data_IF_952786812506
#
_entry.id   IF_952786812506
#
_cell.length_a   1.000
_cell.length_b   1.000
_cell.length_c   1.000
_cell.angle_alpha   90.00
_cell.angle_beta   90.00
_cell.angle_gamma   90.00
#
_symmetry.space_group_name_H-M   'P 1'
#
loop_
_entity.id
_entity.type
_entity.pdbx_description
1 polymer ?
#
# COMPACT_ATOMS: atom_id res chain seq x y z
N UNK A 1 0.15 -8.34 16.94
CA UNK A 1 -0.55 -8.98 16.09
C UNK A 1 -1.25 -9.92 16.59
N UNK A 2 -2.24 -10.27 16.13
CA UNK A 2 -2.70 -11.61 16.11
C UNK A 2 -2.48 -12.55 15.15
N UNK A 3 -2.29 -13.94 15.55
CA UNK A 3 -1.44 -15.23 15.25
C UNK A 3 -2.37 -16.23 15.06
N UNK A 4 -3.57 -16.52 15.72
CA UNK A 4 -4.47 -17.53 15.39
C UNK A 4 -5.79 -17.41 15.20
N UNK A 5 -6.40 -18.17 14.88
CA UNK A 5 -8.00 -18.19 14.36
C UNK A 5 -9.11 -18.05 15.90
N UNK A 6 -8.51 -18.36 17.48
CA UNK A 6 -9.24 -17.88 18.15
C UNK A 6 -9.19 -16.12 18.52
N UNK A 7 -7.76 -15.89 18.70
CA UNK A 7 -7.24 -14.35 18.56
C UNK A 7 -8.18 -13.57 17.65
N UNK A 8 -8.56 -13.78 16.11
CA UNK A 8 -9.14 -13.58 15.41
C UNK A 8 -10.77 -13.24 16.11
N UNK A 9 -11.38 -14.14 16.08
CA UNK A 9 -11.97 -14.55 17.02
C UNK A 9 -12.81 -13.67 18.10
N UNK A 10 -11.59 -13.84 18.67
CA UNK A 10 -12.15 -13.21 20.12
C UNK A 10 -12.36 -11.38 20.01
N UNK A 11 -10.89 -11.01 19.01
CA UNK A 11 -10.73 -9.68 18.60
C UNK A 11 -12.67 -9.19 17.81
N UNK A 12 -13.05 -10.01 17.10
CA UNK A 12 -14.69 -9.75 16.17
C UNK A 12 -15.17 -9.73 17.56
N UNK A 13 -15.64 -10.54 18.82
CA UNK A 13 -16.54 -10.51 19.52
C UNK A 13 -16.27 -9.02 20.80
N UNK A 14 -15.25 -8.79 21.07
CA UNK A 14 -14.77 -7.93 21.88
C UNK A 14 -14.79 -6.48 21.73
N UNK A 15 -15.04 -6.53 20.30
CA UNK A 15 -14.81 -5.27 19.49
C UNK A 15 -16.32 -5.17 18.99
N UNK A 16 -17.02 -6.19 18.81
CA UNK A 16 -18.59 -6.24 19.12
C UNK A 16 -18.72 -5.54 17.52
N UNK A 17 -18.03 -6.39 16.59
CA UNK A 17 -18.08 -6.22 14.97
C UNK A 17 -19.32 -7.23 14.30
N UNK A 18 -19.81 -6.05 13.75
CA UNK A 18 -20.97 -6.47 12.68
C UNK A 18 -20.70 -7.39 11.28
N UNK A 19 -19.25 -7.08 10.79
CA UNK A 19 -19.33 -7.27 9.48
C UNK A 19 -17.84 -7.78 9.39
N UNK A 20 -17.13 -8.42 8.85
CA UNK A 20 -15.71 -9.04 8.38
C UNK A 20 -15.51 -8.84 6.84
N UNK A 21 -14.52 -7.86 6.54
CA UNK A 21 -14.45 -7.54 5.23
C UNK A 21 -13.53 -8.33 4.43
N UNK A 22 -13.30 -9.04 3.69
CA UNK A 22 -12.67 -10.56 3.35
C UNK A 22 -11.67 -9.69 2.29
N UNK A 23 -10.77 -9.64 2.51
CA UNK A 23 -10.16 -8.89 1.84
C UNK A 23 -9.06 -9.90 0.67
N UNK A 24 -8.11 -9.54 -0.45
CA UNK A 24 -7.24 -10.26 -1.47
C UNK A 24 -6.54 -9.56 -2.30
N UNK A 25 -5.84 -9.77 -2.53
CA UNK A 25 -4.85 -8.93 -3.53
C UNK A 25 -5.05 -9.66 -4.83
N UNK A 26 -5.51 -8.58 -6.35
CA UNK A 26 -4.96 -9.13 -7.62
C UNK A 26 -4.04 -8.79 -8.63
N UNK A 27 -3.26 -9.98 -9.57
CA UNK A 27 -2.41 -9.87 -10.14
C UNK A 27 -1.68 -8.66 -10.38
N UNK A 28 -2.53 -7.56 -10.87
CA UNK A 28 -1.97 -6.00 -11.11
C UNK A 28 -1.97 -4.88 -9.63
N UNK A 29 -2.10 -5.67 -8.36
CA UNK A 29 -1.84 -5.14 -6.73
C UNK A 29 -3.00 -4.42 -6.89
N UNK A 30 -4.39 -4.90 -6.69
CA UNK A 30 -5.58 -4.08 -6.30
C UNK A 30 -5.94 -4.96 -5.32
N UNK A 31 -6.25 -4.09 -4.17
CA UNK A 31 -7.41 -5.08 -3.27
C UNK A 31 -8.80 -5.05 -3.31
N UNK A 32 -9.34 -6.84 -3.87
CA UNK A 32 -10.37 -7.06 -3.97
C UNK A 32 -11.28 -7.47 -2.22
N UNK A 33 -12.53 -6.99 -3.09
CA UNK A 33 -13.10 -7.45 -1.32
C UNK A 33 -14.24 -8.10 -1.64
N UNK A 34 -15.37 -8.64 -0.37
CA UNK A 34 -16.57 -8.76 -0.58
C UNK A 34 -16.71 -8.66 0.93
N UNK A 35 -17.86 -8.80 1.36
CA UNK A 35 -18.56 -8.46 3.18
C UNK A 35 -19.13 -10.04 3.99
N UNK A 36 -19.01 -10.08 4.77
CA UNK A 36 -19.68 -11.66 5.43
C UNK A 36 -20.04 -10.76 6.65
N UNK A 37 -21.57 -11.16 7.01
CA UNK A 37 -21.97 -10.77 8.70
C UNK A 37 -20.71 -11.60 9.42
N UNK A 38 -20.98 -10.74 10.57
CA UNK A 38 -19.95 -11.48 11.62
C UNK A 38 -20.21 -12.56 12.38
N UNK A 39 -21.55 -13.07 12.31
CA UNK A 39 -22.15 -14.08 12.83
C UNK A 39 -22.05 -15.30 11.81
N UNK A 40 -21.70 -15.53 10.50
CA UNK A 40 -21.39 -16.30 9.49
C UNK A 40 -19.68 -16.80 9.43
N UNK A 41 -19.07 -15.90 10.50
CA UNK A 41 -17.58 -15.90 10.42
C UNK A 41 -16.98 -16.50 11.38
N UNK A 42 -16.61 -17.89 11.29
CA UNK A 42 -16.79 -19.04 12.65
C UNK A 42 -15.26 -19.84 12.22
N UNK A 43 -14.82 -20.60 13.20
CA UNK A 43 -13.83 -21.16 13.36
C UNK A 43 -13.66 -22.27 11.47
N UNK A 44 -14.46 -22.91 10.79
CA UNK A 44 -14.67 -23.56 9.78
C UNK A 44 -14.23 -22.14 8.47
N UNK A 45 -13.81 -21.39 8.82
CA UNK A 45 -13.00 -20.29 7.85
C UNK A 45 -11.53 -20.08 7.75
N UNK A 46 -11.32 -20.61 8.53
CA UNK A 46 -9.83 -21.01 9.12
C UNK A 46 -9.47 -22.21 8.51
N UNK A 47 -10.44 -23.43 8.62
CA UNK A 47 -9.92 -24.26 8.17
C UNK A 47 -10.56 -24.71 6.76
N UNK A 48 -11.95 -24.65 6.45
CA UNK A 48 -12.71 -24.48 4.84
C UNK A 48 -12.25 -23.75 4.15
N UNK A 49 -12.03 -22.30 4.56
CA UNK A 49 -11.70 -21.11 3.94
C UNK A 49 -13.26 -20.31 3.40
N UNK A 50 -13.29 -19.43 2.50
CA UNK A 50 -14.49 -19.04 1.98
C UNK A 50 -13.83 -18.97 0.05
N UNK A 51 -15.95 -19.21 -0.83
CA UNK A 51 -15.05 -19.97 -1.99
C UNK A 51 -15.70 -18.66 -2.61
N UNK A 52 -14.89 -18.42 -3.76
CA UNK A 52 -15.60 -17.07 -4.77
C UNK A 52 -15.13 -17.29 -6.29
N UNK A 53 -15.62 -16.72 -6.97
CA UNK A 53 -15.35 -16.88 -8.37
C UNK A 53 -14.15 -15.71 -9.19
N UNK A 54 -13.01 -16.81 -9.24
CA UNK A 54 -11.94 -16.12 -9.88
C UNK A 54 -11.84 -15.58 -11.14
N UNK A 55 -13.15 -16.49 -12.15
CA UNK A 55 -12.58 -15.96 -13.44
C UNK A 55 -13.02 -14.09 -13.96
N UNK A 56 -13.74 -13.51 -12.43
CA UNK A 56 -13.56 -11.87 -12.62
C UNK A 56 -12.38 -11.04 -11.94
N UNK A 57 -11.17 -11.85 -11.62
CA UNK A 57 -10.40 -10.95 -11.49
C UNK A 57 -9.42 -11.24 -12.12
N UNK A 58 -8.63 -10.17 -12.36
CA UNK A 58 -7.38 -9.86 -13.59
C UNK A 58 -6.12 -10.67 -13.23
N UNK A 59 -5.71 -11.54 -14.00
CA UNK A 59 -4.89 -12.47 -13.88
C UNK A 59 -4.96 -13.71 -13.38
N UNK A 60 -6.28 -13.89 -12.56
CA UNK A 60 -6.57 -15.40 -11.73
C UNK A 60 -7.21 -16.63 -12.86
N UNK A 61 -8.38 -16.88 -13.05
CA UNK A 61 -8.53 -17.95 -13.96
C UNK A 61 -9.54 -17.92 -14.74
N UNK A 62 -9.67 -18.46 -15.95
CA UNK A 62 -10.65 -18.42 -16.84
C UNK A 62 -12.08 -19.34 -16.34
N UNK A 63 -13.22 -19.20 -17.04
CA UNK A 63 -14.40 -19.55 -16.68
C UNK A 63 -14.69 -20.78 -16.10
N UNK A 64 -14.10 -21.47 -17.08
CA UNK A 64 -14.30 -23.28 -16.68
C UNK A 64 -12.94 -23.58 -15.44
N UNK A 65 -12.65 -22.84 -15.26
CA UNK A 65 -11.87 -22.90 -13.62
C UNK A 65 -11.89 -22.01 -12.93
N UNK A 66 -13.44 -21.64 -12.68
CA UNK A 66 -13.65 -20.18 -11.91
C UNK A 66 -13.52 -20.43 -10.42
N UNK A 67 -13.63 -21.48 -9.54
CA UNK A 67 -14.08 -21.55 -8.41
C UNK A 67 -12.24 -21.56 -7.67
N UNK A 68 -12.58 -20.62 -6.69
CA UNK A 68 -11.23 -20.98 -5.98
C UNK A 68 -11.49 -20.61 -4.21
N UNK A 69 -10.94 -20.82 -3.38
CA UNK A 69 -10.63 -20.85 -1.81
C UNK A 69 -9.89 -19.63 -1.35
N UNK A 70 -10.36 -18.95 -0.57
CA UNK A 70 -9.31 -17.70 0.85
C UNK A 70 -9.64 -18.73 1.58
N UNK A 71 -8.19 -18.53 2.21
CA UNK A 71 -8.12 -19.01 3.72
C UNK A 71 -6.94 -17.66 4.43
N UNK A 72 -7.90 -17.30 5.52
CA UNK A 72 -7.30 -16.08 6.58
C UNK A 72 -6.25 -15.60 6.73
N UNK A 73 -5.62 -14.60 6.69
CA UNK A 73 -4.06 -14.15 7.40
C UNK A 73 -4.67 -13.74 8.56
N UNK A 74 -4.71 -14.43 10.01
CA UNK A 74 -4.60 -13.46 11.20
C UNK A 74 -4.15 -12.60 11.57
N UNK A 75 -2.69 -12.72 11.15
CA UNK A 75 -2.20 -11.06 11.40
C UNK A 75 -2.24 -9.70 10.98
N UNK A 76 -3.08 -9.85 10.00
CA UNK A 76 -3.76 -9.07 8.86
C UNK A 76 -5.18 -8.15 9.78
N UNK A 77 -5.61 -8.94 10.43
CA UNK A 77 -6.89 -8.30 11.26
C UNK A 77 -6.79 -6.76 11.80
N UNK A 78 -7.32 -5.88 11.26
CA UNK A 78 -7.71 -4.80 11.73
C UNK A 78 -9.39 -4.25 11.72
N UNK A 79 -9.76 -3.17 12.60
CA UNK A 79 -10.88 -2.45 12.76
C UNK A 79 -10.26 -1.19 11.47
N UNK A 80 -11.53 -1.36 10.43
CA UNK A 80 -12.08 -0.24 9.46
C UNK A 80 -12.20 0.89 10.08
N UNK A 81 -11.63 2.15 10.26
CA UNK A 81 -11.71 3.07 10.23
C UNK A 81 -12.77 4.32 9.87
N UNK A 82 -13.46 3.74 8.85
CA UNK A 82 -14.24 4.93 8.16
C UNK A 82 -15.24 3.79 7.42
N UNK A 83 -15.76 3.12 7.88
CA UNK A 83 -17.06 2.04 7.59
C UNK A 83 -18.09 2.45 8.61
N UNK A 84 -19.38 2.95 8.17
CA UNK A 84 -20.83 3.33 9.14
C UNK A 84 -20.96 2.21 10.02
N UNK A 85 -21.01 0.93 9.52
CA UNK A 85 -21.05 -0.04 10.41
C UNK A 85 -19.64 -1.35 11.25
N UNK A 86 -19.39 -1.72 12.24
CA UNK A 86 -18.06 -1.93 12.96
C UNK A 86 -17.55 -3.28 12.17
N UNK A 87 -16.71 -3.03 11.47
CA UNK A 87 -16.07 -3.95 10.58
C UNK A 87 -14.44 -4.42 10.65
N UNK A 88 -14.56 -5.34 10.73
CA UNK A 88 -13.10 -6.26 10.57
C UNK A 88 -12.62 -6.23 9.24
N UNK A 89 -11.42 -5.55 8.98
CA UNK A 89 -10.56 -6.09 7.47
C UNK A 89 -9.62 -7.30 7.77
N UNK A 90 -9.83 -8.37 7.10
CA UNK A 90 -8.60 -8.63 6.69
C UNK A 90 -8.45 -9.86 5.41
N UNK A 91 -6.72 -10.09 5.51
CA UNK A 91 -6.52 -9.94 4.64
C UNK A 91 -6.35 -11.57 4.31
N UNK A 92 -6.39 -12.23 3.17
CA UNK A 92 -6.91 -13.49 2.79
C UNK A 92 -5.73 -14.51 1.61
N UNK A 93 -5.23 -15.47 1.85
CA UNK A 93 -4.67 -15.82 0.71
C UNK A 93 -5.11 -16.77 -0.29
N UNK A 94 -5.07 -17.00 -1.49
CA UNK A 94 -5.76 -17.62 -2.58
C UNK A 94 -5.42 -19.41 -2.66
N UNK A 95 -6.19 -19.91 -2.92
CA UNK A 95 -5.79 -21.47 -2.77
C UNK A 95 -6.64 -22.00 -3.80
N UNK A 96 -6.25 -23.35 -4.38
CA UNK A 96 -7.02 -24.20 -5.53
C UNK A 96 -7.66 -24.86 -4.49
N UNK A 97 -9.21 -25.01 -4.94
CA UNK A 97 -10.06 -25.38 -3.95
C UNK A 97 -9.68 -27.01 -3.90
N UNK A 98 -9.50 -27.51 -4.85
CA UNK A 98 -9.35 -28.91 -4.83
C UNK A 98 -8.44 -29.79 -4.36
N UNK A 99 -7.23 -29.08 -4.43
CA UNK A 99 -5.64 -29.59 -4.08
C UNK A 99 -5.60 -28.92 -2.61
N UNK A 100 -6.22 -27.68 -2.09
CA UNK A 100 -5.23 -26.98 -1.75
C UNK A 100 -4.34 -26.26 -1.33
N UNK A 101 -3.69 -26.21 -2.30
CA UNK A 101 -2.35 -25.82 -2.95
C UNK A 101 -2.10 -24.01 -2.79
N UNK A 102 -1.26 -23.27 -2.43
CA UNK A 102 -1.60 -22.29 -2.79
C UNK A 102 -1.44 -21.67 -4.53
N UNK A 103 -2.10 -20.31 -4.16
CA UNK A 103 -2.26 -20.18 -5.86
C UNK A 103 -1.45 -19.65 -6.24
N UNK A 104 -0.43 -19.94 -7.68
CA UNK A 104 0.70 -19.73 -8.10
C UNK A 104 0.55 -17.81 -8.57
N UNK A 105 -0.84 -17.70 -8.72
CA UNK A 105 -0.59 -16.26 -8.97
C UNK A 105 -1.11 -14.91 -8.27
N UNK A 106 -1.69 -15.68 -7.09
CA UNK A 106 -1.62 -14.79 -5.52
C UNK A 106 -0.39 -13.85 -5.44
N UNK A 107 -0.49 -12.63 -5.33
CA UNK A 107 0.62 -12.36 -4.76
C UNK A 107 1.58 -12.06 -3.73
N UNK A 108 0.78 -12.66 -2.92
CA UNK A 108 0.48 -12.16 -0.67
C UNK A 108 1.29 -14.24 -0.81
N UNK A 109 0.70 -15.30 -1.84
CA UNK A 109 1.72 -16.65 -1.86
C UNK A 109 3.43 -16.07 -2.51
N UNK A 110 3.13 -14.94 -3.74
CA UNK A 110 4.78 -14.96 -4.01
C UNK A 110 5.47 -14.50 -3.18
N UNK A 111 5.06 -13.41 -2.48
CA UNK A 111 5.87 -13.09 -1.34
C UNK A 111 6.43 -13.79 -0.10
N UNK A 112 5.12 -14.85 0.92
CA UNK A 112 5.30 -15.81 0.94
C UNK A 112 6.71 -16.87 0.65
N UNK A 113 6.53 -17.21 -0.49
CA UNK A 113 7.22 -17.92 -0.79
C UNK A 113 8.65 -17.39 -1.06
N UNK A 114 8.99 -16.01 -1.47
CA UNK A 114 10.07 -15.47 -1.45
C UNK A 114 11.14 -15.12 -0.16
N UNK A 115 10.15 -15.03 1.26
CA UNK A 115 10.75 -15.29 2.34
C UNK A 115 11.11 -17.13 2.40
N UNK A 116 10.45 -17.90 2.44
CA UNK A 116 10.80 -19.26 2.46
C UNK A 116 11.72 -19.59 1.02
N UNK A 117 12.24 -19.32 0.61
CA UNK A 117 13.49 -19.38 -0.60
C UNK A 117 14.50 -18.22 0.38
N UNK A 118 14.39 -17.06 0.92
CA UNK A 118 15.55 -17.00 1.72
C UNK A 118 15.75 -17.93 2.65
N UNK A 119 15.41 -17.99 3.22
CA UNK A 119 15.21 -18.85 4.70
C UNK A 119 15.94 -20.44 4.12
N UNK A 120 15.81 -21.09 2.84
CA UNK A 120 16.24 -22.18 2.56
C UNK A 120 17.49 -21.68 1.77
N UNK A 121 17.61 -20.67 1.45
CA UNK A 121 19.25 -20.29 0.75
C UNK A 121 20.31 -20.45 1.87
N UNK A 122 19.59 -20.52 3.29
CA UNK A 122 20.77 -20.13 4.54
C UNK A 122 21.59 -19.03 3.90
N UNK A 123 21.60 -18.00 3.54
CA UNK A 123 21.85 -16.12 3.39
C UNK A 123 21.60 -15.83 4.71
N UNK A 124 20.18 -16.11 5.02
CA UNK A 124 19.65 -15.26 6.38
C UNK A 124 18.11 -15.76 6.44
N UNK A 125 17.47 -15.22 7.34
CA UNK A 125 15.96 -15.27 7.77
C UNK A 125 14.78 -14.51 7.41
N UNK A 126 15.23 -12.90 7.32
CA UNK A 126 14.29 -12.13 7.55
C UNK A 126 14.87 -11.22 6.39
N UNK A 127 14.34 -10.52 5.38
CA UNK A 127 14.37 -9.57 4.30
C UNK A 127 13.10 -8.26 5.18
N UNK A 128 13.88 -7.06 5.79
CA UNK A 128 12.81 -6.34 5.76
C UNK A 128 12.81 -4.89 4.76
N UNK A 129 11.74 -4.67 4.78
CA UNK A 129 11.64 -3.90 3.26
C UNK A 129 10.70 -2.17 4.44
N UNK A 130 10.98 -1.04 3.96
CA UNK A 130 10.95 0.06 3.87
C UNK A 130 10.35 0.39 2.72
N UNK A 131 9.16 0.91 2.66
CA UNK A 131 9.09 1.71 1.25
C UNK A 131 7.99 3.09 1.74
N UNK A 132 8.69 3.99 0.76
CA UNK A 132 8.53 5.61 1.34
C UNK A 132 7.62 5.82 -0.01
N UNK A 133 6.48 5.49 -0.09
CA UNK A 133 5.32 5.88 -0.76
C UNK A 133 4.85 6.90 -1.01
N UNK A 134 5.34 8.24 -1.87
CA UNK A 134 4.83 9.39 -2.25
C UNK A 134 3.87 9.55 -2.57
N UNK A 135 2.46 10.36 -2.31
CA UNK A 135 1.34 10.66 -3.23
C UNK A 135 1.11 12.00 -3.80
N UNK A 136 -0.03 12.46 -4.48
CA UNK A 136 -0.35 13.55 -3.86
C UNK A 136 -1.89 13.33 -3.99
N UNK A 137 -2.03 15.10 -3.24
CA UNK A 137 -3.73 15.09 -2.87
C UNK A 137 -4.19 16.54 -3.92
N UNK A 138 -5.03 15.87 -4.14
CA UNK A 138 -6.06 16.88 -5.63
C UNK A 138 -7.07 17.41 -5.02
N UNK A 139 -7.64 18.49 -5.59
CA UNK A 139 -9.08 18.88 -4.90
C UNK A 139 -10.33 17.95 -6.13
N UNK A 140 -9.50 17.60 -7.63
CA UNK A 140 -10.25 17.26 -8.97
C UNK A 140 -9.01 16.66 -9.33
N UNK A 141 -9.93 15.51 -10.28
CA UNK A 141 -9.57 14.86 -11.43
C UNK A 141 -10.19 14.21 -12.53
N UNK A 142 -9.95 14.51 -13.72
CA UNK A 142 -10.88 14.38 -14.52
C UNK A 142 -10.17 13.99 -15.96
N UNK A 143 -10.85 12.92 -16.62
CA UNK A 143 -10.29 12.13 -17.77
C UNK A 143 -11.37 11.77 -18.64
N UNK A 144 -11.09 11.71 -19.95
CA UNK A 144 -12.38 11.19 -20.71
C UNK A 144 -11.24 10.79 -22.18
N UNK A 145 -11.63 9.19 -22.45
CA UNK A 145 -11.19 9.04 -23.80
C UNK A 145 -12.37 8.46 -24.60
N UNK A 146 -12.41 8.81 -25.89
CA UNK A 146 -13.63 8.82 -26.73
C UNK A 146 -12.98 9.02 -28.02
N UNK A 147 -13.89 8.53 -29.30
CA UNK A 147 -13.73 8.82 -30.67
C UNK A 147 -13.44 10.29 -31.29
N UNK A 148 -13.67 11.14 -30.40
CA UNK A 148 -13.21 12.43 -30.48
C UNK A 148 -12.79 13.49 -29.57
N UNK A 149 -12.53 12.93 -28.56
CA UNK A 149 -11.42 13.45 -27.33
C UNK A 149 -10.41 12.86 -26.93
N UNK A 150 -9.81 13.33 -26.27
CA UNK A 150 -8.68 12.78 -25.29
C UNK A 150 -8.34 13.93 -24.17
N UNK A 151 -8.38 13.68 -22.72
CA UNK A 151 -8.08 15.17 -21.51
C UNK A 151 -8.02 14.13 -20.54
N UNK A 152 -6.88 14.43 -19.77
CA UNK A 152 -6.64 14.69 -18.22
C UNK A 152 -7.04 15.81 -17.77
N UNK A 153 -7.50 16.53 -16.83
CA UNK A 153 -7.80 17.63 -15.84
C UNK A 153 -7.32 17.69 -14.67
N UNK A 154 -6.47 17.55 -13.68
CA UNK A 154 -6.28 17.59 -12.20
C UNK A 154 -6.13 19.22 -11.81
N UNK A 155 -6.64 19.65 -10.69
CA UNK A 155 -6.60 20.94 -9.62
C UNK A 155 -6.55 20.63 -8.19
N UNK A 156 -5.94 21.44 -7.59
CA UNK A 156 -5.63 22.17 -6.37
C UNK A 156 -5.25 23.32 -6.19
N UNK A 157 -5.91 23.49 -4.96
CA UNK A 157 -5.76 25.12 -4.52
C UNK A 157 -4.69 25.01 -3.93
N UNK A 158 -3.14 24.36 -3.92
CA UNK A 158 -2.06 24.74 -4.05
C UNK A 158 -1.22 24.69 -5.07
N UNK A 159 -2.19 24.35 -6.73
CA UNK A 159 -1.34 24.35 -7.92
C UNK A 159 -0.92 25.80 -7.93
N UNK A 160 0.44 25.50 -8.54
CA UNK A 160 1.36 26.66 -9.38
C UNK A 160 0.25 27.51 -10.37
N UNK A 161 -0.06 26.71 -10.55
CA UNK A 161 -1.37 27.17 -12.10
C UNK A 161 -2.24 28.01 -12.20
N UNK A 162 -2.33 28.06 -10.26
CA UNK A 162 -3.54 28.99 -10.29
C UNK A 162 -3.42 30.04 -9.59
N UNK A 163 -2.28 30.43 -9.27
CA UNK A 163 -1.89 32.04 -8.52
C UNK A 163 -2.78 33.09 -9.47
N UNK A 164 -3.35 32.86 -10.46
CA UNK A 164 -3.79 34.24 -10.95
C UNK A 164 -5.20 33.63 -10.77
N UNK A 165 -5.77 32.51 -10.49
CA UNK A 165 -6.88 32.48 -10.48
C UNK A 165 -8.15 33.20 -9.60
N UNK A 166 -9.16 33.86 -10.27
CA UNK A 166 -10.01 34.19 -9.61
C UNK A 166 -10.98 33.64 -8.89
N UNK A 167 -10.71 33.57 -7.26
CA UNK A 167 -11.39 32.58 -6.10
C UNK A 167 -12.27 32.84 -5.13
N UNK A 168 -13.59 31.83 -4.93
CA UNK A 168 -14.70 32.91 -4.35
C UNK A 168 -14.36 33.25 -3.16
N UNK A 169 -14.19 34.19 -2.39
CA UNK A 169 -13.54 35.01 -1.27
C UNK A 169 -12.54 35.45 -1.38
N UNK A 170 -12.01 35.43 -2.57
CA UNK A 170 -10.75 35.95 -3.01
C UNK A 170 -9.28 35.09 -3.16
N UNK A 171 -7.98 35.44 -4.06
CA UNK A 171 -6.74 34.47 -4.00
C UNK A 171 -5.84 34.71 -2.58
N UNK A 172 -5.59 34.35 -1.85
CA UNK A 172 -5.02 34.26 -0.71
C UNK A 172 -3.33 34.56 -0.56
N UNK A 173 -3.00 33.81 -2.39
CA UNK A 173 -1.98 33.34 -2.48
C UNK A 173 -1.64 32.12 -1.85
N UNK A 174 -0.12 32.43 -1.26
CA UNK A 174 0.00 31.10 -0.99
C UNK A 174 0.68 29.46 -1.44
N UNK A 175 0.69 29.35 -2.73
CA UNK A 175 0.49 28.40 -4.10
C UNK A 175 1.87 27.90 -3.68
N UNK A 176 2.49 26.56 -3.29
CA UNK A 176 3.94 26.25 -3.59
C UNK A 176 4.37 26.19 -5.04
N UNK A 177 5.34 26.65 -5.53
CA UNK A 177 5.81 26.76 -6.45
C UNK A 177 6.18 25.68 -7.61
N UNK A 178 6.28 25.15 -8.69
CA UNK A 178 6.63 23.99 -8.99
C UNK A 178 8.69 24.02 -8.19
N UNK A 179 8.65 22.36 -7.87
CA UNK A 179 9.69 22.10 -7.08
C UNK A 179 9.74 22.99 -5.83
N UNK A 180 8.57 23.61 -5.45
CA UNK A 180 9.02 24.25 -4.15
C UNK A 180 8.14 23.92 -2.53
N UNK A 181 7.95 22.79 -2.95
CA UNK A 181 6.98 22.14 -1.46
C UNK A 181 7.73 21.37 -0.60
N UNK A 182 9.01 21.95 -0.96
CA UNK A 182 9.45 21.01 0.46
C UNK A 182 10.48 22.09 1.24
N UNK A 183 9.86 22.61 2.39
CA UNK A 183 8.68 21.72 3.01
C UNK A 183 8.19 22.91 4.07
N UNK A 184 8.13 24.29 3.29
CA UNK A 184 7.60 25.64 4.00
C UNK A 184 6.59 25.26 4.92
N UNK A 185 6.31 25.95 6.18
CA UNK A 185 5.59 25.99 7.16
C UNK A 185 3.61 26.73 6.57
N UNK A 186 2.82 25.92 7.38
CA UNK A 186 1.61 26.63 7.06
C UNK A 186 1.96 28.69 7.23
N UNK A 187 1.13 29.42 5.87
CA UNK A 187 -0.03 29.12 5.58
C UNK A 187 0.42 28.26 3.84
N UNK A 188 1.56 28.21 3.35
CA UNK A 188 1.99 27.96 1.96
C UNK A 188 1.96 26.33 1.93
N UNK A 189 2.19 25.44 3.27
CA UNK A 189 1.44 24.05 3.30
C UNK A 189 0.13 24.15 3.92
N UNK A 190 -0.71 23.98 2.90
CA UNK A 190 -2.33 23.76 2.97
C UNK A 190 -3.11 22.39 3.67
N UNK A 191 -1.91 21.24 3.63
CA UNK A 191 -2.63 19.70 3.91
C UNK A 191 -1.83 19.28 5.22
N UNK A 192 -1.02 19.98 5.45
CA UNK A 192 -0.31 19.99 7.38
C UNK A 192 -1.78 18.95 8.01
N UNK A 193 -2.94 19.85 8.32
CA UNK A 193 -3.33 18.92 8.89
C UNK A 193 -4.06 17.87 8.40
N UNK A 194 -4.79 17.66 7.20
CA UNK A 194 -5.31 16.21 6.35
C UNK A 194 -4.36 15.46 6.75
N UNK A 195 -2.63 15.56 6.36
CA UNK A 195 -1.22 14.65 6.81
C UNK A 195 -1.86 14.24 7.99
N UNK A 196 -1.90 15.34 9.04
CA UNK A 196 -1.95 14.60 10.59
C UNK A 196 -3.17 13.27 10.57
N UNK A 197 -4.13 14.00 10.16
CA UNK A 197 -5.54 13.24 10.28
C UNK A 197 -5.30 11.90 9.56
N UNK A 198 -4.54 11.75 8.23
CA UNK A 198 -3.88 10.24 7.71
C UNK A 198 -3.15 9.61 8.30
N UNK A 199 -2.40 9.96 9.42
CA UNK A 199 -1.13 9.74 10.34
C UNK A 199 -2.11 8.91 11.51
N UNK A 200 -2.80 9.71 11.74
CA UNK A 200 -3.81 9.36 13.11
C UNK A 200 -4.70 8.18 12.73
N UNK A 201 -5.15 7.93 11.72
CA UNK A 201 -5.93 6.75 11.07
C UNK A 201 -5.06 5.63 10.45
N UNK A 202 -3.32 5.81 10.20
CA UNK A 202 -2.55 4.82 10.01
C UNK A 202 -2.63 4.05 11.38
N UNK A 203 -2.29 4.96 12.65
CA UNK A 203 -1.70 4.42 13.53
C UNK A 203 -2.48 3.68 14.35
N UNK A 204 -3.98 4.12 14.26
CA UNK A 204 -5.11 3.54 14.99
C UNK A 204 -5.47 1.73 13.75
N UNK A 205 -4.98 1.90 12.73
CA UNK A 205 -4.84 0.75 11.64
C UNK A 205 -3.65 -0.05 12.07
N UNK A 206 -3.11 0.46 13.32
CA UNK A 206 -1.87 -0.87 13.38
C UNK A 206 -0.71 -0.56 12.42
N UNK A 207 -0.47 0.73 11.38
CA UNK A 207 0.52 0.86 11.11
C UNK A 207 1.18 1.78 12.11
N UNK A 208 2.91 1.67 12.47
CA UNK A 208 3.76 2.41 12.84
C UNK A 208 4.46 3.53 11.91
N UNK A 209 3.65 5.00 12.35
CA UNK A 209 3.99 5.99 11.65
C UNK A 209 5.24 6.27 12.18
N UNK A 210 6.92 6.87 11.28
CA UNK A 210 7.74 7.53 11.55
C UNK A 210 7.57 9.42 11.43
N UNK A 211 7.16 9.61 10.03
CA UNK A 211 7.18 11.07 10.19
C UNK A 211 6.18 11.46 8.86
N UNK A 212 5.56 12.88 8.68
CA UNK A 212 5.02 13.27 7.90
C UNK A 212 5.51 14.72 6.77
N UNK A 213 5.21 14.45 5.79
CA UNK A 213 5.70 16.01 4.94
C UNK A 213 5.00 16.27 3.95
N UNK A 214 5.36 17.53 3.68
CA UNK A 214 4.66 18.12 2.30
C UNK A 214 6.44 17.75 1.47
N UNK A 215 5.72 17.24 -0.13
CA UNK A 215 6.84 16.54 -0.51
C UNK A 215 7.22 17.83 -1.78
N UNK A 216 8.14 17.84 -2.90
CA UNK A 216 8.58 18.63 -3.20
C UNK A 216 8.04 18.90 -4.25
N UNK A 217 7.14 18.61 -5.00
CA UNK A 217 5.88 18.97 -6.23
C UNK A 217 4.87 20.14 -5.12
N UNK A 218 4.55 21.09 -6.66
CA UNK A 218 3.68 21.59 -5.92
C UNK A 218 2.04 21.28 -5.70
N UNK A 219 1.26 21.54 -5.63
CA UNK A 219 -0.20 21.12 -5.12
C UNK A 219 -0.43 19.91 -4.76
N UNK A 220 -0.10 19.86 -3.29
CA UNK A 220 -0.22 18.63 -2.43
C UNK A 220 0.53 17.72 -2.52
N UNK A 221 1.76 17.55 -2.74
CA UNK A 221 2.78 16.74 -2.68
C UNK A 221 2.72 15.66 -1.54
N UNK A 222 2.92 14.80 -0.89
CA UNK A 222 2.93 14.41 0.29
C UNK A 222 3.66 13.15 0.48
N UNK A 223 4.59 12.78 1.59
CA UNK A 223 4.97 11.62 1.96
C UNK A 223 5.04 11.16 3.38
N UNK A 224 4.33 10.07 3.96
CA UNK A 224 4.32 9.54 5.26
C UNK A 224 5.03 8.36 5.36
N UNK A 225 6.47 8.16 5.85
CA UNK A 225 6.70 7.02 6.38
C UNK A 225 6.39 6.16 7.39
N UNK A 226 6.56 5.37 7.06
CA UNK A 226 5.84 3.67 7.95
C UNK A 226 7.36 3.19 8.48
N UNK A 227 7.47 2.63 9.47
CA UNK A 227 8.38 1.67 9.84
C UNK A 227 8.44 0.48 9.07
N UNK A 228 9.68 0.01 8.65
CA UNK A 228 10.05 -1.06 7.94
C UNK A 228 9.59 -2.68 8.74
N UNK A 229 9.41 -3.44 7.97
CA UNK A 229 8.48 -4.86 8.58
C UNK A 229 8.99 -5.85 7.70
N UNK A 230 9.03 -7.39 8.22
CA UNK A 230 9.49 -8.32 6.88
C UNK A 230 8.67 -8.12 5.87
N UNK A 231 9.15 -8.79 4.58
CA UNK A 231 8.35 -8.72 2.93
C UNK A 231 7.23 -8.65 2.66
N UNK A 232 6.53 -9.88 4.06
CA UNK A 232 4.84 -9.75 3.65
C UNK A 232 4.20 -8.70 4.45
N UNK A 233 4.67 -8.79 5.27
CA UNK A 233 4.05 -8.52 6.78
C UNK A 233 4.32 -6.58 5.92
N UNK A 234 5.06 -5.82 5.08
CA UNK A 234 5.48 -4.89 4.61
C UNK A 234 4.55 -4.28 3.88
N UNK A 235 4.59 -5.51 2.76
CA UNK A 235 3.65 -5.64 1.47
C UNK A 235 2.10 -5.51 2.12
N UNK A 236 1.22 -6.09 2.66
CA UNK A 236 0.17 -5.79 3.35
C UNK A 236 -0.08 -4.60 4.19
N UNK A 237 1.31 -3.88 4.66
CA UNK A 237 0.98 -2.74 5.75
C UNK A 237 0.87 -1.82 4.75
N UNK A 238 1.31 -1.66 3.35
CA UNK A 238 1.83 -0.87 2.20
C UNK A 238 0.16 -0.55 1.64
N UNK A 239 -0.56 -1.97 1.35
CA UNK A 239 -1.57 -1.96 0.89
C UNK A 239 -2.78 -1.19 1.99
N UNK A 240 -3.03 -1.42 3.00
CA UNK A 240 -3.56 -0.33 3.91
C UNK A 240 -3.09 1.02 4.35
N UNK A 241 -1.96 1.30 4.16
CA UNK A 241 -1.40 2.45 3.92
C UNK A 241 -2.16 2.78 2.95
N UNK A 242 -2.00 3.08 1.35
CA UNK A 242 -2.82 3.39 0.08
C UNK A 242 -4.41 3.30 0.40
N UNK A 243 -4.53 2.33 1.23
CA UNK A 243 -6.23 2.15 1.66
C UNK A 243 -6.48 3.63 2.79
N UNK A 244 -5.85 3.84 3.91
CA UNK A 244 -6.15 4.70 4.79
C UNK A 244 -5.70 5.98 4.20
N UNK A 245 -4.67 6.45 3.66
CA UNK A 245 -4.65 7.83 2.74
C UNK A 245 -5.77 7.85 1.95
N UNK A 246 -6.11 7.13 0.92
CA UNK A 246 -7.26 7.52 0.14
C UNK A 246 -8.65 7.75 0.40
N UNK A 247 -9.16 6.74 1.45
CA UNK A 247 -10.15 6.78 2.65
C UNK A 247 -10.15 8.45 3.11
N UNK A 248 -8.76 8.82 3.77
CA UNK A 248 -9.57 10.37 4.89
C UNK A 248 -9.11 11.48 3.49
N UNK A 249 -8.40 11.20 2.95
CA UNK A 249 -8.18 12.33 1.12
C UNK A 249 -10.22 12.55 0.84
N UNK A 250 -10.84 11.04 0.95
CA UNK A 250 -12.14 10.97 0.55
C UNK A 250 -12.92 11.74 1.45
N UNK A 251 -12.52 11.25 2.44
CA UNK A 251 -13.64 11.86 3.59
C UNK A 251 -13.47 13.38 3.71
N UNK A 252 -12.21 14.20 3.29
CA UNK A 252 -12.20 15.43 3.26
C UNK A 252 -11.83 15.79 1.84
N UNK A 253 -12.72 15.30 1.25
CA UNK A 253 -12.76 15.90 -0.35
C UNK A 253 -11.94 15.73 -0.98
N UNK A 254 -11.23 15.08 -0.78
CA UNK A 254 -9.90 15.16 -1.70
C UNK A 254 -10.60 14.08 -2.43
N UNK A 255 -9.44 13.77 -3.39
CA UNK A 255 -8.72 12.91 -4.45
C UNK A 255 -7.47 12.79 -4.41
N UNK A 256 -6.40 11.28 -3.94
CA UNK A 256 -5.65 11.06 -3.93
C UNK A 256 -4.97 9.94 -4.86
N UNK A 257 -4.02 10.16 -5.49
CA UNK A 257 -3.04 9.92 -5.97
C UNK A 257 -1.99 8.67 -5.89
N UNK A 258 -1.39 7.82 -5.93
CA UNK A 258 -0.14 6.95 -6.22
C UNK A 258 0.69 7.06 -7.20
N UNK A 259 0.15 7.59 -8.66
CA UNK A 259 0.50 7.07 -10.25
C UNK A 259 2.38 7.70 -9.76
N UNK A 260 2.81 7.76 -10.92
CA UNK A 260 4.31 8.19 -10.77
C UNK A 260 4.68 9.19 -11.49
N UNK A 261 3.41 9.99 -12.18
CA UNK A 261 3.73 10.89 -12.61
C UNK A 261 2.56 11.79 -13.19
N UNK A 262 1.97 12.12 -12.34
CA UNK A 262 0.65 13.03 -12.29
C UNK A 262 0.53 14.25 -13.00
N UNK A 263 1.95 15.14 -12.67
CA UNK A 263 2.25 16.35 -12.98
C UNK A 263 3.36 16.44 -14.18
N UNK A 264 3.09 17.61 -15.30
CA UNK A 264 4.25 17.24 -16.49
C UNK A 264 5.19 18.72 -16.17
N UNK A 265 6.71 18.47 -15.89
CA UNK A 265 7.36 19.65 -15.67
C UNK A 265 7.62 19.83 -14.14
N UNK A 266 6.90 18.87 -13.35
CA UNK A 266 7.15 19.07 -11.94
C UNK A 266 7.24 17.51 -10.94
N UNK A 267 7.83 17.52 -9.82
CA UNK A 267 8.57 15.92 -9.25
C UNK A 267 7.13 14.35 -9.71
N UNK A 268 7.60 13.68 -9.95
CA UNK A 268 6.71 12.55 -9.72
C UNK A 268 6.29 11.42 -8.51
N UNK A 269 5.99 10.96 -8.23
CA UNK A 269 6.02 9.64 -6.65
C UNK A 269 6.74 8.89 -7.42
N UNK A 270 7.63 8.71 -5.88
CA UNK A 270 8.75 7.16 -5.99
C UNK A 270 7.86 6.24 -4.82
N UNK A 271 8.46 5.56 -4.91
CA UNK A 271 8.28 4.12 -3.87
C UNK A 271 9.78 3.56 -3.78
N UNK A 272 10.48 4.26 -2.49
CA UNK A 272 11.69 4.36 -2.52
C UNK A 272 12.04 2.83 -1.36
N UNK A 273 12.65 2.00 -1.61
CA UNK A 273 12.78 0.89 -1.21
C UNK A 273 13.63 0.68 -0.18
N UNK A 274 13.79 0.75 1.09
CA UNK A 274 14.79 0.12 2.09
C UNK A 274 15.01 -1.12 2.02
N UNK A 275 16.30 -2.13 2.02
CA UNK A 275 16.37 -3.44 1.89
C UNK A 275 17.46 -3.11 2.70
N UNK A 276 17.21 -4.71 3.75
CA UNK A 276 18.08 -5.19 4.58
C UNK A 276 18.18 -6.58 4.39
N UNK A 277 19.00 -7.79 4.78
CA UNK A 277 18.98 -9.09 5.21
C UNK A 277 19.57 -8.87 6.56
N UNK A 278 18.54 -9.65 7.31
CA UNK A 278 19.24 -10.45 8.50
C UNK A 278 19.19 -11.70 9.00
N UNK A 279 19.74 -12.66 9.74
CA UNK A 279 20.65 -13.62 10.13
C UNK A 279 20.26 -13.73 11.94
N UNK A 280 19.79 -14.38 12.27
CA UNK A 280 19.51 -15.05 13.87
C UNK A 280 19.85 -13.51 14.47
N UNK A 281 18.92 -12.63 14.18
CA UNK A 281 18.74 -11.12 14.74
C UNK A 281 19.81 -10.36 14.75
N UNK A 282 20.77 -10.26 13.87
CA UNK A 282 21.55 -9.99 13.15
C UNK A 282 21.53 -9.00 11.96
N UNK A 283 21.91 -7.79 11.55
CA UNK A 283 22.14 -7.67 10.33
C UNK A 283 23.34 -7.68 8.73
N UNK A 284 23.48 -8.29 8.28
CA UNK A 284 24.38 -9.02 7.20
C UNK A 284 24.95 -7.81 6.19
N UNK A 285 24.14 -6.37 6.13
CA UNK A 285 24.53 -5.67 5.45
C UNK A 285 25.73 -4.55 5.90
N UNK A 286 26.13 -4.63 6.78
CA UNK A 286 26.59 -3.63 7.53
C UNK A 286 28.58 -4.14 7.48
N UNK A 287 29.38 -3.46 6.86
CA UNK A 287 30.88 -3.62 7.39
C UNK A 287 31.26 -2.39 7.77
N UNK A 288 32.30 -2.05 8.71
CA UNK A 288 33.21 -1.03 8.99
C UNK A 288 33.92 -0.49 7.83
N UNK A 289 34.72 -1.34 7.24
CA UNK A 289 35.77 -1.23 6.21
C UNK A 289 35.00 -1.14 4.74
N UNK A 290 34.02 -1.04 4.43
CA UNK A 290 32.94 -1.15 3.44
C UNK A 290 32.60 -0.06 2.65
N UNK A 291 32.92 0.41 1.36
CA UNK A 291 32.32 1.39 0.75
C UNK A 291 30.93 1.49 1.15
N UNK A 292 31.14 2.87 1.71
CA UNK A 292 29.73 3.36 2.51
C UNK A 292 29.05 3.08 3.68
N UNK A 293 29.92 1.74 4.16
CA UNK A 293 29.75 0.63 5.55
C UNK A 293 29.01 -0.25 4.91
N UNK A 294 29.21 -0.96 3.89
CA UNK A 294 28.92 -2.06 3.17
C UNK A 294 29.45 -3.38 3.23
N UNK A 295 29.10 -4.26 3.51
CA UNK A 295 29.71 -5.56 3.46
C UNK A 295 29.59 -6.47 2.26
N UNK A 296 29.95 -6.82 1.68
CA UNK A 296 30.28 -7.86 0.72
C UNK A 296 28.84 -8.20 0.14
N UNK A 297 28.04 -8.70 1.23
CA UNK A 297 26.45 -9.20 1.38
C UNK A 297 25.92 -8.25 0.60
N UNK A 298 25.85 -7.36 1.43
CA UNK A 298 24.94 -6.06 0.77
C UNK A 298 25.47 -5.26 -0.65
N UNK A 299 26.95 -5.37 -1.02
CA UNK A 299 27.90 -4.78 -2.23
C UNK A 299 26.88 -5.88 -3.10
N UNK A 300 26.78 -7.43 -3.22
CA UNK A 300 26.45 -8.35 -4.24
C UNK A 300 25.03 -8.21 -4.14
N UNK A 301 24.12 -8.30 -2.82
CA UNK A 301 22.99 -7.38 -3.11
C UNK A 301 22.52 -6.71 -4.14
N UNK A 302 22.92 -5.28 -4.32
CA UNK A 302 23.11 -4.59 -4.97
C UNK A 302 23.43 -4.78 -6.11
N UNK A 303 24.38 -5.38 -6.77
CA UNK A 303 24.85 -5.97 -7.68
C UNK A 303 24.02 -6.48 -8.52
N UNK A 304 23.08 -7.51 -7.39
CA UNK A 304 22.12 -8.36 -8.22
C UNK A 304 21.16 -7.88 -8.56
N UNK A 305 20.52 -6.48 -7.99
CA UNK A 305 19.90 -5.49 -8.10
C UNK A 305 20.32 -4.73 -9.35
N UNK A 306 21.17 -4.41 -9.69
CA UNK A 306 21.79 -3.61 -11.05
C UNK A 306 21.66 -4.15 -12.22
N UNK A 307 22.06 -5.63 -11.86
CA UNK A 307 22.24 -6.49 -13.08
C UNK A 307 20.93 -6.89 -13.82
N UNK A 308 19.70 -6.97 -12.61
CA UNK A 308 18.37 -7.42 -12.72
C UNK A 308 17.09 -6.32 -13.22
N UNK A 309 17.80 -4.96 -13.52
CA UNK A 309 16.92 -4.00 -12.98
C UNK A 309 16.38 -3.63 -14.64
N UNK A 310 16.93 -4.46 -15.94
CA UNK A 310 15.75 -3.82 -17.12
C UNK A 310 14.77 -5.08 -17.24
N UNK A 311 14.95 -6.14 -16.43
CA UNK A 311 13.81 -6.96 -16.01
C UNK A 311 12.93 -6.96 -15.16
N UNK A 312 13.57 -6.06 -14.26
CA UNK A 312 13.13 -5.83 -12.53
C UNK A 312 11.70 -4.96 -12.34
N UNK A 313 12.63 -4.09 -13.52
CA UNK A 313 11.79 -2.86 -13.28
C UNK A 313 10.28 -3.08 -14.07
N UNK A 314 10.20 -4.57 -14.56
CA UNK A 314 8.64 -4.67 -15.03
C UNK A 314 7.42 -5.36 -14.31
N UNK A 315 8.05 -5.04 -12.47
CA UNK A 315 7.41 -5.59 -11.19
C UNK A 315 7.21 -4.13 -10.81
N UNK A 316 8.63 -3.53 -10.51
CA UNK A 316 8.81 -2.27 -9.45
C UNK A 316 8.23 -1.36 -10.14
N UNK A 317 8.29 -0.64 -11.40
CA UNK A 317 7.81 0.42 -12.72
C UNK A 317 6.77 -0.57 -13.31
N UNK A 318 5.24 -1.05 -13.26
CA UNK A 318 4.77 -1.54 -13.55
C UNK A 318 3.61 -0.98 -14.70
N UNK A 319 3.80 -0.04 -14.54
CA UNK A 319 2.84 0.79 -15.96
C UNK A 319 3.31 1.90 -17.15
N UNK A 320 3.08 2.25 -17.87
CA UNK A 320 3.02 2.60 -19.04
C UNK A 320 3.08 4.34 -18.46
#
# INVERSE_FOLDING_TARGET
MLSSAEEVLRFIAEENVEFVDVRFCDLPGTMQHFTVPASSFGDSVFTDGLMFDGSSIRGFQQIHESDMQLLPDPSTAMVDPFRARKTVNLTFFVHDPLTGAPYSRDPRNVARKAEDYLRGTGIGDTAYFGPEAEFYIFDSARFSTSANEGYYHIDSVEGAWNTGKDEVGGNLAYKPRYKGGYFPVPPMDHYTDLRSEMVRNLIASGIEVEMQHHEVGTAGQAEIDIRFRPLLAMADALMTYKYVVKSTARAAGKTVTFMPKPLFGDNGNGMHCHQSIWKDGAPLFYDEVGYAGLSDTGRYYIGGLLKHAPSLLAFTNPTA
#
